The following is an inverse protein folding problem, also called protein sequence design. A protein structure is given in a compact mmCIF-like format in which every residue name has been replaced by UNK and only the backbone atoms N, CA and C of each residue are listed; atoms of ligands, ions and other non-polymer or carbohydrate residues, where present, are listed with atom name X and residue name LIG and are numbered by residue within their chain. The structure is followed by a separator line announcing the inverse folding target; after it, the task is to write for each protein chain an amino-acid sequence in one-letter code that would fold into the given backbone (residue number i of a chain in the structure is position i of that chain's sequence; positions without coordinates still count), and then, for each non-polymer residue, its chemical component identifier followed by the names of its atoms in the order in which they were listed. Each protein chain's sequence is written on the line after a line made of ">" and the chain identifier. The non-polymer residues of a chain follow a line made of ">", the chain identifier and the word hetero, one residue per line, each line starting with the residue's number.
data_IF_723478612234
#
_entry.id   IF_723478612234
#
_cell.length_a   1.000
_cell.length_b   1.000
_cell.length_c   1.000
_cell.angle_alpha   90.00
_cell.angle_beta   90.00
_cell.angle_gamma   90.00
#
_symmetry.space_group_name_H-M   'P 1'
#
loop_
_entity.id
_entity.type
_entity.pdbx_description
1 polymer ?
#
# COMPACT_ATOMS: atom_id res chain seq x y z
N UNK A 1 8.56 -15.59 3.26
CA UNK A 1 8.28 -14.30 3.19
C UNK A 1 8.52 -13.41 2.05
N UNK A 2 7.60 -13.20 1.00
CA UNK A 2 8.09 -12.59 -0.36
C UNK A 2 8.03 -10.97 0.51
N UNK A 3 9.76 -10.19 -0.38
CA UNK A 3 9.45 -8.54 -0.15
C UNK A 3 9.65 -8.41 -1.57
N UNK A 4 8.62 -7.15 -1.94
CA UNK A 4 8.90 -6.29 -3.37
C UNK A 4 8.58 -4.94 -3.21
N UNK A 5 9.33 -4.04 -3.94
CA UNK A 5 9.23 -2.78 -4.45
C UNK A 5 8.61 -2.28 -5.46
N UNK A 6 7.86 -1.53 -5.12
CA UNK A 6 6.64 -0.85 -6.26
C UNK A 6 7.13 0.61 -6.44
N UNK A 7 7.48 0.91 -7.03
CA UNK A 7 7.38 2.26 -8.27
C UNK A 7 6.09 2.98 -8.57
N UNK A 8 5.39 3.89 -7.87
CA UNK A 8 4.38 4.57 -9.01
C UNK A 8 4.22 6.17 -8.80
N UNK A 9 3.36 6.85 -9.41
CA UNK A 9 3.14 7.94 -9.36
C UNK A 9 1.42 8.27 -8.09
N UNK A 10 2.15 9.06 -7.18
CA UNK A 10 0.77 9.28 -5.99
C UNK A 10 0.02 10.22 -6.89
N UNK A 11 -1.95 9.86 -7.00
CA UNK A 11 -2.68 10.73 -7.42
C UNK A 11 -2.32 12.16 -6.86
N UNK A 12 -3.13 13.00 -7.67
CA UNK A 12 -3.00 14.45 -6.74
C UNK A 12 -4.45 14.41 -5.94
N UNK A 13 -4.18 14.86 -5.18
CA UNK A 13 -5.54 14.49 -4.15
C UNK A 13 -6.81 15.66 -4.52
N UNK A 14 -7.75 14.95 -4.77
CA UNK A 14 -9.10 15.66 -4.61
C UNK A 14 -10.54 15.38 -4.09
N UNK A 15 -9.61 14.63 -3.32
CA UNK A 15 -10.73 13.89 -1.69
C UNK A 15 -10.12 14.15 -0.79
N UNK A 16 -10.79 13.99 0.38
CA UNK A 16 -10.99 14.08 2.12
C UNK A 16 -9.34 13.26 1.66
N UNK A 17 -8.37 13.73 3.03
CA UNK A 17 -6.70 12.97 3.34
C UNK A 17 -6.93 11.43 3.36
N UNK A 18 -8.11 10.95 4.39
CA UNK A 18 -8.03 9.46 5.28
C UNK A 18 -8.75 9.41 3.44
N UNK A 19 -9.23 9.23 2.85
CA UNK A 19 -10.37 8.74 1.35
C UNK A 19 -9.49 8.64 0.45
N UNK A 20 -7.97 9.60 0.58
CA UNK A 20 -6.93 9.65 -0.30
C UNK A 20 -6.27 8.58 -0.09
N UNK A 21 -5.44 8.86 1.15
CA UNK A 21 -4.75 7.73 1.93
C UNK A 21 -5.28 5.88 1.16
N UNK A 22 -6.41 6.00 1.81
CA UNK A 22 -7.24 5.04 1.82
C UNK A 22 -7.25 4.44 -0.06
N UNK A 23 -7.04 5.32 -0.83
CA UNK A 23 -7.41 5.16 -1.99
C UNK A 23 -6.00 4.40 -2.49
N UNK A 24 -5.12 5.04 -2.08
CA UNK A 24 -3.59 4.24 -2.63
C UNK A 24 -3.41 2.93 -2.16
N UNK A 25 -3.89 2.98 -0.64
CA UNK A 25 -3.57 1.28 -0.26
C UNK A 25 -4.48 0.38 -0.89
N UNK A 26 -5.75 0.96 -0.97
CA UNK A 26 -6.83 -0.11 -2.10
C UNK A 26 -6.17 -0.57 -3.44
N UNK A 27 -5.53 0.51 -4.23
CA UNK A 27 -4.81 0.46 -5.66
C UNK A 27 -3.77 -1.01 -5.12
N UNK A 28 -3.09 -0.14 -4.48
CA UNK A 28 -1.86 -1.20 -4.24
C UNK A 28 -2.20 -2.72 -3.76
N UNK A 29 -3.08 -2.91 -2.90
CA UNK A 29 -3.99 -3.88 -2.14
C UNK A 29 -4.29 -4.67 -3.43
N UNK A 30 -4.94 -4.45 -4.36
CA UNK A 30 -5.98 -4.95 -5.38
C UNK A 30 -4.68 -5.56 -6.45
N UNK A 31 -3.49 -4.51 -6.70
CA UNK A 31 -2.80 -4.75 -8.08
C UNK A 31 -2.04 -6.23 -7.15
N UNK A 32 -1.41 -5.98 -5.78
CA UNK A 32 -0.67 -7.24 -5.37
C UNK A 32 -1.59 -8.60 -5.03
N UNK A 33 -2.80 -8.40 -4.91
CA UNK A 33 -3.82 -9.55 -4.50
C UNK A 33 -3.56 -9.30 -2.81
N UNK A 34 -3.39 -8.35 -2.37
CA UNK A 34 -3.22 -8.54 -0.77
C UNK A 34 -4.38 -9.01 0.33
N UNK A 35 -5.42 -8.27 -0.78
CA UNK A 35 -6.47 -8.76 0.23
C UNK A 35 -7.67 -7.77 0.59
N UNK A 36 -7.90 -7.80 1.57
CA UNK A 36 -9.14 -6.59 2.66
C UNK A 36 -7.82 -5.97 4.12
N UNK A 37 -8.06 -4.81 3.29
CA UNK A 37 -7.60 -3.51 4.47
C UNK A 37 -7.86 -3.93 5.38
N UNK A 38 -7.43 -4.11 6.89
CA UNK A 38 -7.33 -4.17 8.09
C UNK A 38 -7.19 -3.10 9.12
N UNK A 39 -6.49 -2.52 8.84
CA UNK A 39 -5.92 -1.22 9.38
C UNK A 39 -5.11 -0.48 8.60
N UNK A 40 -4.67 0.73 8.74
CA UNK A 40 -3.90 1.92 8.38
C UNK A 40 -3.00 2.53 9.44
N UNK A 41 -2.06 3.09 9.22
CA UNK A 41 -1.02 4.54 10.00
C UNK A 41 -0.86 5.05 8.95
N UNK A 42 -0.71 6.12 9.17
CA UNK A 42 0.08 7.37 8.92
C UNK A 42 0.34 8.24 9.25
N UNK A 43 1.96 9.02 8.94
CA UNK A 43 2.92 9.92 9.33
C UNK A 43 3.23 10.96 8.74
N UNK A 44 3.48 12.15 8.64
CA UNK A 44 4.11 13.59 8.05
C UNK A 44 5.22 13.64 8.14
N UNK A 45 6.11 13.88 7.56
CA UNK A 45 7.58 14.05 7.72
C UNK A 45 7.49 15.62 6.43
N UNK A 46 6.95 16.74 6.53
CA UNK A 46 6.80 17.72 5.87
C UNK A 46 5.89 17.34 4.75
N UNK A 47 6.14 17.65 2.96
CA UNK A 47 5.04 17.10 2.27
C UNK A 47 5.19 15.39 1.31
N UNK A 48 6.21 14.80 2.54
CA UNK A 48 6.65 13.06 2.79
C UNK A 48 5.31 13.13 3.58
N UNK A 49 4.47 11.97 2.70
CA UNK A 49 3.44 10.85 3.61
C UNK A 49 4.22 9.25 3.57
N UNK A 50 4.07 9.05 4.67
CA UNK A 50 4.63 7.91 5.46
C UNK A 50 3.03 6.81 5.69
N UNK A 51 2.48 5.90 4.63
CA UNK A 51 1.81 5.12 4.56
C UNK A 51 1.58 3.90 5.27
N UNK A 52 1.39 3.20 6.18
CA UNK A 52 1.22 1.71 6.31
C UNK A 52 -0.18 1.23 6.23
N UNK A 53 0.17 0.15 5.71
CA UNK A 53 -1.50 -0.14 5.60
C UNK A 53 -1.10 -2.07 5.93
N UNK A 54 -2.27 -2.69 6.85
CA UNK A 54 -2.09 -4.40 6.89
C UNK A 54 -3.36 -4.28 6.54
N UNK A 55 -3.06 -5.56 5.51
CA UNK A 55 -4.00 -6.40 4.76
C UNK A 55 -4.49 -8.05 5.09
N UNK A 56 -4.88 -8.60 4.85
CA UNK A 56 -5.50 -9.59 5.24
C UNK A 56 -4.03 -11.18 4.72
N UNK A 57 -3.31 -10.62 3.68
CA UNK A 57 -1.85 -11.27 3.25
C UNK A 57 -1.17 -10.84 3.58
N UNK A 58 -1.11 -9.41 3.82
CA UNK A 58 0.22 -8.48 3.32
C UNK A 58 0.28 -7.48 3.83
N UNK A 59 1.26 -6.93 4.22
CA UNK A 59 1.51 -5.29 5.32
C UNK A 59 2.16 -4.75 3.88
N UNK A 60 1.99 -3.25 3.38
CA UNK A 60 2.67 -2.12 2.77
C UNK A 60 3.13 -1.23 3.89
N UNK A 61 4.07 -1.00 3.20
CA UNK A 61 4.55 0.86 4.06
C UNK A 61 5.24 1.16 2.71
N UNK A 62 4.15 2.79 2.18
CA UNK A 62 4.24 3.45 1.29
C UNK A 62 5.29 4.81 1.60
N UNK A 63 6.09 5.11 0.67
CA UNK A 63 6.60 6.64 1.11
C UNK A 63 6.08 7.44 0.03
N UNK A 64 5.67 8.50 -0.13
CA UNK A 64 5.36 9.29 -1.23
C UNK A 64 4.81 11.00 -0.97
N UNK A 65 5.38 11.77 -2.11
CA UNK A 65 4.53 13.14 -1.97
C UNK A 65 3.55 13.04 -3.19
N UNK A 66 2.15 14.15 -2.48
CA UNK A 66 1.27 13.72 -3.39
C UNK A 66 1.36 14.95 -4.43
N UNK A 67 0.82 14.18 -5.84
CA UNK A 67 0.83 14.11 -7.16
C UNK A 67 2.40 13.86 -7.57
N UNK A 68 2.91 13.54 -6.51
CA UNK A 68 4.82 13.32 -7.23
C UNK A 68 4.96 11.64 -7.20
N UNK A 69 6.59 11.55 -7.14
CA UNK A 69 6.37 10.26 -7.31
C UNK A 69 6.42 9.34 -5.54
N UNK A 70 6.16 8.16 -6.02
CA UNK A 70 5.85 6.96 -5.05
C UNK A 70 7.14 5.89 -4.89
N UNK A 71 6.95 5.39 -3.71
CA UNK A 71 7.74 4.18 -3.72
C UNK A 71 7.22 3.46 -2.33
N UNK A 72 6.34 2.22 -2.75
CA UNK A 72 5.91 0.61 -2.04
C UNK A 72 6.92 -0.05 -1.93
N UNK A 73 6.99 -0.97 -0.27
CA UNK A 73 7.63 -1.87 0.61
C UNK A 73 6.22 -2.61 0.63
N UNK A 74 6.46 -4.17 -0.48
CA UNK A 74 5.34 -4.84 0.30
C UNK A 74 6.11 -6.08 0.57
N UNK A 75 5.45 -6.43 1.58
CA UNK A 75 5.71 -8.26 2.48
C UNK A 75 4.50 -8.69 2.66
N UNK A 76 4.68 -10.28 1.67
CA UNK A 76 3.57 -11.02 1.65
C UNK A 76 4.10 -12.32 2.47
N UNK A 77 3.18 -12.78 2.85
CA UNK A 77 3.36 -14.45 3.36
C UNK A 77 3.09 -15.14 2.20
N UNK A 78 4.25 -16.22 2.30
CA UNK A 78 3.77 -17.13 0.96
C UNK A 78 3.07 -17.70 1.02
N UNK A 79 1.68 -17.69 -0.05
CA UNK A 79 0.32 -18.23 -0.07
C UNK A 79 0.62 -19.44 -0.60
N UNK A 80 1.00 -20.42 0.26
CA UNK A 80 1.52 -21.86 -0.12
C UNK A 80 -0.25 -22.08 -1.34
N UNK A 81 0.13 -21.88 -2.29
CA UNK A 81 -0.79 -22.33 -3.62
C UNK A 81 -0.80 -23.98 -3.22
N UNK A 82 -1.83 -24.53 -2.44
CA UNK A 82 -1.99 -25.68 -2.61
C UNK A 82 -2.18 -25.89 -3.67
N UNK A 83 -1.60 -27.11 -4.55
CA UNK A 83 -1.82 -27.62 -5.77
C UNK A 83 -3.00 -28.79 -5.04
N UNK A 84 -4.52 -28.14 -4.94
CA UNK A 84 -5.24 -29.24 -5.08
C UNK A 84 -5.06 -30.66 -6.33
N UNK A 85 -4.64 -31.46 -5.99
CA UNK A 85 -4.03 -32.67 -6.87
C UNK A 85 -5.68 -33.43 -7.31
#
# INVERSE_FOLDING_TARGET
>A
MVTKIYLFKAPKRYTEREEYEISILEKIGEKFRLGELLDYDVYYQGDIAYLKGRFSRGKVMAKFVEGGEAIALLRTSKVRVGRFK
#
